data_IF_406648088188
#
_entry.id   IF_406648088188
#
_cell.length_a   1.000
_cell.length_b   1.000
_cell.length_c   1.000
_cell.angle_alpha   90.00
_cell.angle_beta   90.00
_cell.angle_gamma   90.00
#
_symmetry.space_group_name_H-M   'P 1'
#
loop_
_entity.id
_entity.type
_entity.pdbx_description
1 polymer ?
#
# COMPACT_ATOMS: atom_id res chain seq x y z
N UNK A 1 4.35 0.17 -8.95
CA UNK A 1 5.71 0.43 -9.71
C UNK A 1 6.63 -1.00 -9.99
N UNK A 2 8.10 -0.73 -10.32
CA UNK A 2 8.31 -2.57 -10.88
C UNK A 2 8.89 -2.19 -9.12
N UNK A 3 10.67 -1.74 -8.80
CA UNK A 3 10.94 -1.93 -7.21
C UNK A 3 9.73 -2.20 -6.62
N UNK A 4 10.25 -3.31 -5.54
CA UNK A 4 9.41 -3.49 -4.06
C UNK A 4 9.69 -2.43 -3.01
N UNK A 5 9.48 -1.65 -2.58
CA UNK A 5 8.96 -0.25 -1.55
C UNK A 5 8.57 0.07 -0.07
N UNK A 6 7.69 -1.25 -0.08
CA UNK A 6 6.60 -1.27 0.73
C UNK A 6 5.11 -0.27 0.99
N UNK A 7 5.79 1.00 0.02
CA UNK A 7 4.22 1.51 -0.08
C UNK A 7 3.71 1.50 -1.50
N UNK A 8 4.07 0.69 -2.22
CA UNK A 8 2.91 0.63 -3.54
C UNK A 8 3.37 -1.15 -3.98
N UNK A 9 2.02 -1.93 -4.00
CA UNK A 9 2.37 -3.22 -4.79
C UNK A 9 3.43 -2.86 -6.88
N UNK A 10 4.50 -4.07 -6.68
CA UNK A 10 4.95 -4.57 -8.26
C UNK A 10 3.93 -4.66 -8.77
N UNK A 11 3.99 -4.03 -9.71
CA UNK A 11 3.32 -3.91 -10.86
C UNK A 11 1.98 -3.98 -11.16
N UNK A 12 1.71 -3.18 -10.18
CA UNK A 12 -0.11 -2.55 -9.79
C UNK A 12 -0.55 -1.41 -10.36
N UNK A 13 -1.46 -0.84 -11.07
CA UNK A 13 -2.22 0.48 -11.42
C UNK A 13 -1.98 1.04 -9.92
N UNK A 14 -1.90 2.69 -9.86
CA UNK A 14 -1.43 3.33 -8.58
C UNK A 14 -2.64 4.30 -8.38
N UNK A 15 -3.59 4.67 -8.03
CA UNK A 15 -4.79 6.13 -8.17
C UNK A 15 -4.44 7.00 -7.52
N UNK A 16 -4.23 7.92 -8.04
CA UNK A 16 -3.60 9.31 -7.33
C UNK A 16 -4.28 10.35 -8.54
N UNK A 17 -4.52 11.36 -7.74
CA UNK A 17 -4.77 12.65 -8.59
C UNK A 17 -4.34 12.98 -10.18
N UNK A 18 -3.16 12.60 -10.59
CA UNK A 18 -3.01 12.66 -12.35
C UNK A 18 -2.81 11.41 -12.72
N UNK A 19 -3.87 10.67 -12.42
CA UNK A 19 -4.07 9.08 -12.45
C UNK A 19 -5.05 8.93 -13.46
N UNK A 20 -4.99 8.07 -14.92
CA UNK A 20 -6.31 7.48 -15.38
C UNK A 20 -7.39 7.07 -14.35
N UNK A 21 -7.72 6.95 -13.23
CA UNK A 21 -8.59 6.72 -12.35
C UNK A 21 -9.59 8.25 -12.14
N UNK A 22 -8.98 9.30 -12.58
CA UNK A 22 -10.08 10.62 -12.47
C UNK A 22 -10.26 11.55 -14.13
N UNK A 23 -10.44 10.86 -14.65
CA UNK A 23 -10.66 11.56 -16.01
C UNK A 23 -11.03 12.89 -16.38
N UNK A 24 -12.07 13.24 -14.86
CA UNK A 24 -12.19 14.76 -14.61
C UNK A 24 -11.49 15.40 -13.97
N UNK A 25 -10.39 15.29 -13.48
CA UNK A 25 -8.85 15.84 -13.21
C UNK A 25 -7.91 16.23 -13.50
N UNK A 26 -7.45 14.77 -14.84
CA UNK A 26 -6.82 14.77 -15.56
C UNK A 26 -6.28 15.55 -16.63
N UNK A 27 -5.12 16.14 -16.76
CA UNK A 27 -4.86 17.40 -17.54
C UNK A 27 -3.73 16.85 -18.83
N UNK A 28 -3.99 17.41 -20.33
CA UNK A 28 -2.69 16.85 -21.06
C UNK A 28 -1.84 17.76 -21.03
N UNK A 29 -1.66 19.20 -20.37
CA UNK A 29 -0.70 19.69 -20.12
C UNK A 29 0.62 19.49 -19.32
N UNK A 30 -0.41 18.47 -18.32
CA UNK A 30 0.92 18.14 -17.43
C UNK A 30 2.22 17.24 -17.69
N UNK A 31 3.16 17.91 -17.99
CA UNK A 31 4.96 17.69 -18.01
C UNK A 31 5.13 15.90 -17.58
N UNK A 32 6.05 15.52 -17.65
CA UNK A 32 6.10 13.88 -17.46
C UNK A 32 6.81 14.53 -16.41
N UNK A 33 7.79 15.62 -15.73
CA UNK A 33 8.40 15.59 -14.52
C UNK A 33 7.54 16.20 -13.26
N UNK A 34 5.84 16.96 -14.05
CA UNK A 34 5.36 17.29 -13.18
C UNK A 34 4.70 15.83 -12.28
N UNK A 35 4.39 15.07 -14.04
CA UNK A 35 3.16 13.76 -12.75
C UNK A 35 4.48 13.12 -12.05
N UNK A 36 5.75 13.10 -12.58
CA UNK A 36 6.47 12.20 -11.57
C UNK A 36 6.66 12.91 -10.25
N UNK A 37 6.75 14.26 -10.01
CA UNK A 37 6.83 15.17 -8.88
C UNK A 37 5.66 14.80 -7.78
N UNK A 38 4.28 14.66 -8.73
CA UNK A 38 3.17 14.26 -8.05
C UNK A 38 3.45 12.98 -7.54
N UNK A 39 3.84 12.12 -7.73
CA UNK A 39 3.94 10.99 -7.73
C UNK A 39 4.90 10.74 -6.26
N UNK A 40 6.14 11.22 -6.39
CA UNK A 40 7.03 11.60 -5.67
C UNK A 40 6.38 11.96 -4.17
N UNK A 41 5.64 12.95 -4.46
CA UNK A 41 4.90 13.50 -2.87
C UNK A 41 3.83 13.04 -2.14
N UNK A 42 2.77 11.74 -3.56
CA UNK A 42 2.34 10.91 -3.27
C UNK A 42 3.03 9.73 -2.20
N UNK A 43 4.06 9.21 -2.89
CA UNK A 43 4.85 8.02 -2.46
C UNK A 43 5.35 8.68 -0.69
N UNK A 44 5.54 9.45 -0.23
CA UNK A 44 6.41 10.27 0.64
C UNK A 44 4.46 10.65 1.52
N UNK A 45 3.53 9.97 1.20
CA UNK A 45 2.20 10.35 1.90
C UNK A 45 1.85 8.83 2.78
N UNK A 46 1.17 8.64 3.45
CA UNK A 46 0.30 7.10 4.12
C UNK A 46 -0.68 6.96 3.59
N UNK A 47 -1.64 7.24 2.49
CA UNK A 47 -2.83 7.92 2.08
C UNK A 47 -2.86 6.54 1.53
N UNK A 48 -4.29 6.08 1.71
CA UNK A 48 -4.52 4.69 1.24
C UNK A 48 -5.12 4.62 -0.37
N UNK A 49 -5.02 4.09 -0.74
CA UNK A 49 -5.67 3.79 -2.22
C UNK A 49 -5.13 2.47 -3.40
N UNK A 50 -5.80 2.38 -4.10
CA UNK A 50 -5.45 1.31 -5.55
C UNK A 50 -4.02 1.27 -5.74
N UNK A 51 -3.46 -0.14 -5.40
CA UNK A 51 -2.22 -0.35 -5.08
C UNK A 51 -1.08 -0.36 -4.30
N UNK A 52 -1.51 0.72 -3.40
CA UNK A 52 -0.86 0.92 -2.11
C UNK A 52 -1.05 -0.27 -0.88
N UNK A 53 0.16 -0.35 -0.31
CA UNK A 53 0.08 -1.41 0.53
C UNK A 53 0.43 -0.77 2.08
N UNK A 54 0.05 -1.31 2.90
CA UNK A 54 0.53 -0.95 4.16
C UNK A 54 1.76 -1.61 5.11
N UNK A 55 2.69 -1.15 5.26
CA UNK A 55 4.14 -1.85 5.40
C UNK A 55 4.67 -0.96 6.34
N UNK A 56 5.31 -1.60 7.77
CA UNK A 56 6.40 -0.80 9.45
C UNK A 56 7.51 -0.02 8.36
N UNK A 57 7.86 1.08 8.97
CA UNK A 57 9.18 2.04 8.63
C UNK A 57 10.12 0.85 8.97
N UNK A 58 10.09 -0.01 9.18
CA UNK A 58 11.21 -1.26 9.56
C UNK A 58 11.30 -1.54 8.08
N UNK A 59 10.34 -2.17 7.42
CA UNK A 59 10.17 -2.57 6.55
C UNK A 59 10.80 -1.56 5.56
N UNK A 60 9.76 -0.42 5.40
CA UNK A 60 10.50 0.14 4.24
C UNK A 60 11.45 0.72 4.09
N UNK A 61 12.76 0.96 5.33
CA UNK A 61 13.85 0.78 5.02
C UNK A 61 14.43 -0.59 4.92
N UNK A 62 13.92 -1.69 5.28
CA UNK A 62 14.71 -3.06 4.90
C UNK A 62 14.50 -2.99 3.56
N UNK A 63 13.30 -2.80 2.45
CA UNK A 63 12.97 -2.49 0.86
C UNK A 63 14.06 -1.50 0.48
N UNK A 64 14.08 -0.32 0.92
CA UNK A 64 15.04 0.47 0.52
C UNK A 64 16.74 -0.03 0.70
N UNK A 65 17.19 -0.16 1.82
CA UNK A 65 18.25 -1.31 1.20
C UNK A 65 18.64 -2.41 0.48
N UNK A 66 17.63 -2.88 0.18
CA UNK A 66 17.82 -4.33 -0.68
C UNK A 66 17.20 -3.29 -2.41
N UNK A 67 16.45 -2.14 -2.48
CA UNK A 67 16.18 -2.22 -3.73
C UNK A 67 17.35 -1.42 -4.91
N UNK A 68 18.29 -1.14 -4.32
CA UNK A 68 19.45 -0.91 -5.19
C UNK A 68 20.52 -2.57 -5.75
N UNK A 69 20.15 -3.44 -5.21
CA UNK A 69 20.52 -5.12 -5.83
C UNK A 69 19.73 -5.36 -6.42
N UNK A 70 18.57 -5.43 -6.38
CA UNK A 70 17.16 -5.98 -6.95
C UNK A 70 17.06 -5.06 -8.17
N UNK A 71 17.49 -3.65 -8.29
CA UNK A 71 17.71 -2.53 -9.52
C UNK A 71 18.57 -3.11 -10.65
N UNK A 72 20.26 -3.65 -9.82
CA UNK A 72 21.12 -4.21 -10.50
C UNK A 72 20.98 -5.38 -11.51
N UNK A 73 19.71 -6.55 -10.82
CA UNK A 73 20.01 -7.65 -11.25
C UNK A 73 18.71 -7.14 -12.78
N UNK A 74 17.83 -6.26 -12.97
CA UNK A 74 16.92 -6.35 -13.88
C UNK A 74 17.94 -5.48 -15.36
N UNK A 75 17.58 -6.16 -16.29
CA UNK A 75 17.71 -6.08 -17.33
C UNK A 75 17.55 -4.39 -18.01
N UNK A 76 15.78 -4.22 -17.78
CA UNK A 76 15.59 -3.34 -18.19
C UNK A 76 15.79 -1.54 -17.19
N UNK A 77 16.80 -2.02 -16.37
CA UNK A 77 17.00 -0.82 -15.84
C UNK A 77 18.98 -0.74 -15.72
N UNK A 78 19.43 -1.58 -16.50
CA UNK A 78 20.88 -1.14 -16.49
C UNK A 78 20.73 -0.79 -17.93
N UNK A 79 19.24 -1.07 -19.20
CA UNK A 79 19.93 -0.14 -20.44
C UNK A 79 19.20 0.93 -19.97
N UNK A 80 18.66 1.88 -19.02
CA UNK A 80 17.85 2.74 -18.69
C UNK A 80 18.59 4.04 -18.68
N UNK A 81 19.46 3.05 -17.18
CA UNK A 81 20.26 3.66 -16.04
C UNK A 81 21.69 2.81 -15.99
N UNK A 82 22.56 3.23 -17.53
CA UNK A 82 23.49 2.46 -16.94
C UNK A 82 24.66 3.14 -16.18
N UNK A 83 24.98 4.41 -16.08
CA UNK A 83 25.63 5.54 -14.79
C UNK A 83 25.18 5.15 -13.31
N UNK A 84 24.01 4.52 -13.26
CA UNK A 84 23.36 4.03 -11.60
C UNK A 84 23.98 2.58 -11.34
N UNK A 85 24.45 2.27 -12.45
CA UNK A 85 25.21 0.46 -12.34
C UNK A 85 26.47 -0.04 -11.16
N UNK A 86 26.37 0.60 -10.35
CA UNK A 86 27.37 1.01 -9.32
C UNK A 86 27.50 0.05 -8.62
N UNK A 87 28.64 -0.38 -7.86
CA UNK A 87 28.60 -1.48 -6.58
C UNK A 87 27.81 -0.73 -5.64
N UNK A 88 27.90 0.40 -5.22
CA UNK A 88 27.34 1.07 -4.15
C UNK A 88 26.10 2.21 -4.68
N UNK A 89 25.32 2.50 -4.04
CA UNK A 89 23.90 3.26 -4.46
C UNK A 89 24.75 4.87 -4.78
N UNK A 90 24.60 5.55 -6.16
CA UNK A 90 25.29 6.70 -6.49
C UNK A 90 23.69 7.86 -5.86
N UNK A 91 24.23 8.91 -5.31
CA UNK A 91 22.94 9.98 -5.05
C UNK A 91 22.98 10.57 -6.55
N UNK A 92 21.44 10.97 -6.43
CA UNK A 92 20.70 11.33 -7.86
C UNK A 92 20.77 13.23 -7.68
N UNK A 93 21.30 13.67 -8.71
CA UNK A 93 20.96 15.06 -8.67
C UNK A 93 19.50 15.78 -8.36
N UNK A 94 19.84 17.07 -7.28
CA UNK A 94 18.10 17.10 -6.90
C UNK A 94 17.63 18.50 -8.05
N UNK A 95 16.71 17.82 -8.95
CA UNK A 95 16.43 18.86 -9.95
C UNK A 95 15.67 19.90 -9.26
N UNK A 96 14.89 19.76 -8.12
CA UNK A 96 14.10 20.89 -7.70
C UNK A 96 15.02 21.64 -7.65
N UNK A 97 16.22 21.91 -6.85
CA UNK A 97 17.25 22.88 -6.68
C UNK A 97 17.95 23.67 -7.82
N UNK A 98 17.89 22.85 -9.23
CA UNK A 98 18.49 23.35 -10.16
C UNK A 98 17.68 24.48 -10.79
N UNK A 99 16.01 24.54 -10.62
CA UNK A 99 14.74 24.98 -10.81
C UNK A 99 14.86 26.56 -10.19
N UNK A 100 15.28 26.15 -8.80
CA UNK A 100 15.16 27.27 -7.43
C UNK A 100 16.36 28.33 -8.02
N UNK A 101 17.63 27.98 -8.54
CA UNK A 101 18.82 28.80 -8.78
C UNK A 101 19.62 29.30 -7.37
N UNK A 102 20.77 29.57 -8.01
CA UNK A 102 21.81 30.40 -6.84
C UNK A 102 21.69 31.15 -5.65
N UNK A 103 21.02 30.19 -4.88
CA UNK A 103 21.06 31.61 -4.05
C UNK A 103 20.99 30.85 -2.39
N UNK A 104 21.99 31.16 -2.02
CA UNK A 104 22.44 29.98 -1.03
C UNK A 104 22.35 31.21 0.71
N UNK A 105 20.70 31.09 1.02
CA UNK A 105 20.40 31.95 2.61
C UNK A 105 19.72 31.10 3.24
N UNK A 106 20.15 30.83 4.83
CA UNK A 106 19.47 30.44 5.57
C UNK A 106 18.06 30.12 5.75
N UNK A 107 17.08 28.69 6.66
CA UNK A 107 15.67 29.16 6.75
C UNK A 107 15.62 30.38 7.22
N UNK A 108 14.39 31.08 7.12
CA UNK A 108 13.81 32.07 8.00
C UNK A 108 13.26 30.73 8.91
N UNK A 109 13.34 31.41 10.06
CA UNK A 109 12.88 30.95 11.74
C UNK A 109 11.33 30.67 11.73
N UNK A 110 10.79 29.64 12.18
CA UNK A 110 9.05 29.71 12.31
C UNK A 110 8.85 30.92 13.09
N UNK A 111 7.70 32.02 12.39
CA UNK A 111 7.15 33.06 13.22
C UNK A 111 5.74 32.45 13.74
N UNK A 112 5.98 32.73 15.03
CA UNK A 112 4.82 32.57 15.95
C UNK A 112 3.63 32.99 15.49
N UNK A 113 2.19 31.89 15.51
CA UNK A 113 0.69 32.59 14.82
C UNK A 113 0.43 33.19 16.01
N UNK A 114 -0.24 34.62 16.37
CA UNK A 114 -0.46 35.18 16.97
C UNK A 114 -2.28 34.85 16.54
N UNK A 115 -3.21 34.76 17.73
CA UNK A 115 -4.40 34.16 18.02
C UNK A 115 -5.15 35.66 18.07
N UNK A 116 -6.05 35.71 17.07
CA UNK A 116 -6.91 36.88 17.28
C UNK A 116 -8.68 36.41 17.60
N UNK A 117 -8.68 37.49 18.40
CA UNK A 117 -9.87 37.10 19.82
C UNK A 117 -10.76 37.57 19.12
N UNK A 118 -11.76 36.63 18.62
CA UNK A 118 -13.08 36.94 18.32
C UNK A 118 -14.32 37.15 19.40
N UNK A 119 -14.80 37.97 19.53
CA UNK A 119 -15.79 38.41 20.91
C UNK A 119 -16.88 38.21 20.49
N UNK A 120 -17.58 38.01 22.24
CA UNK A 120 -18.74 37.27 22.15
C UNK A 120 -19.86 38.32 22.57
N UNK A 121 -20.79 38.50 21.99
CA UNK A 121 -22.11 39.58 22.01
C UNK A 121 -23.17 38.28 22.15
N UNK A 122 -24.53 38.77 22.51
CA UNK A 122 -25.52 38.01 23.18
C UNK A 122 -26.82 38.34 23.02
N UNK A 123 -27.95 37.82 22.32
CA UNK A 123 -29.26 38.23 22.54
C UNK A 123 -30.29 37.97 21.60
N UNK A 124 -32.09 37.80 22.00
CA UNK A 124 -32.24 36.98 22.89
C UNK A 124 -33.63 35.67 22.43
N UNK A 125 -34.93 35.62 22.89
CA UNK A 125 -35.40 34.54 23.01
C UNK A 125 -36.66 34.35 21.88
N UNK A 126 -37.05 32.85 21.80
CA UNK A 126 -38.46 31.90 21.82
C UNK A 126 -39.81 32.13 21.06
N UNK A 127 -40.57 32.21 21.24
CA UNK A 127 -41.53 31.14 20.98
C UNK A 127 -41.56 29.77 20.78
N UNK A 128 -42.34 28.79 22.36
CA UNK A 128 -42.98 27.25 21.44
C UNK A 128 -44.28 27.04 21.25
N UNK A 129 -44.49 25.44 20.82
CA UNK A 129 -45.92 25.33 21.86
C UNK A 129 -45.46 23.82 22.02
N UNK A 130 -46.23 23.35 22.89
CA UNK A 130 -46.05 21.99 23.83
C UNK A 130 -47.12 21.03 23.38
N UNK A 131 -47.07 19.86 24.38
CA UNK A 131 -47.81 18.89 23.65
C UNK A 131 -47.14 17.43 23.17
N UNK A 132 -47.22 15.84 23.83
CA UNK A 132 -47.80 15.34 24.80
C UNK A 132 -46.70 14.23 25.52
N UNK A 133 -47.05 14.01 26.60
CA UNK A 133 -46.21 13.09 27.64
C UNK A 133 -47.14 12.06 27.27
N UNK A 134 -46.41 10.67 27.09
CA UNK A 134 -46.80 9.33 27.61
C UNK A 134 -45.77 8.55 28.11
N UNK A 135 -46.14 7.46 29.04
CA UNK A 135 -45.44 6.70 29.82
C UNK A 135 -45.35 5.48 29.70
N UNK A 136 -44.20 4.01 29.97
CA UNK A 136 -44.52 2.62 29.93
C UNK A 136 -43.61 2.41 30.24
N UNK A 137 -43.56 1.15 31.47
CA UNK A 137 -42.23 0.60 32.17
C UNK A 137 -41.86 -1.02 31.79
N UNK A 138 -40.81 -0.88 31.63
CA UNK A 138 -39.70 -2.10 31.60
C UNK A 138 -40.34 -3.11 31.44
N UNK A 139 -40.00 -4.55 31.51
CA UNK A 139 -38.77 -4.72 32.37
C UNK A 139 -37.65 -5.33 31.73
N UNK A 140 -36.56 -5.75 32.95
CA UNK A 140 -34.97 -5.97 32.03
C UNK A 140 -35.79 -7.73 32.70
N UNK A 141 -34.83 -8.97 31.50
CA UNK A 141 -34.34 -9.96 31.86
C UNK A 141 -32.25 -10.35 32.03
N UNK A 142 -32.02 -11.00 32.68
CA UNK A 142 -30.84 -10.80 32.88
C UNK A 142 -30.15 -12.48 32.53
N UNK A 143 -29.18 -12.84 31.60
CA UNK A 143 -28.52 -14.21 31.58
C UNK A 143 -26.81 -14.04 32.03
N UNK A 144 -26.77 -14.47 33.15
CA UNK A 144 -25.33 -14.75 33.74
C UNK A 144 -24.98 -15.55 32.93
N UNK A 145 -23.55 -16.06 32.38
CA UNK A 145 -22.52 -17.65 31.87
C UNK A 145 -21.33 -17.15 32.51
N UNK A 146 -21.10 -17.98 33.40
CA UNK A 146 -19.35 -17.76 34.15
C UNK A 146 -18.12 -18.39 33.21
N UNK A 147 -17.17 -18.05 33.79
CA UNK A 147 -15.81 -18.25 33.70
C UNK A 147 -15.78 -19.76 34.31
N UNK A 148 -14.66 -20.39 33.09
CA UNK A 148 -13.34 -21.24 33.84
C UNK A 148 -13.05 -21.61 32.82
N UNK A 149 -10.94 -21.26 32.35
CA UNK A 149 -10.53 -21.81 31.19
C UNK A 149 -10.03 -23.49 31.41
N UNK A 150 -10.14 -24.54 30.58
CA UNK A 150 -9.08 -25.10 30.45
C UNK A 150 -8.94 -26.11 28.74
N UNK A 151 -7.38 -26.04 28.66
CA UNK A 151 -6.62 -26.47 29.24
C UNK A 151 -6.42 -27.83 28.80
N UNK A 152 -5.03 -27.89 27.30
CA UNK A 152 -3.94 -28.88 27.12
C UNK A 152 -3.27 -28.11 25.79
N UNK A 153 -1.62 -28.28 25.79
CA UNK A 153 -1.27 -28.22 24.26
C UNK A 153 -0.41 -28.98 24.27
N UNK A 154 0.09 -29.49 22.90
CA UNK A 154 1.09 -30.37 22.73
C UNK A 154 0.76 -31.51 22.03
N UNK A 155 -0.23 -31.86 21.26
CA UNK A 155 -0.13 -32.92 19.95
C UNK A 155 0.09 -32.88 19.01
N UNK A 156 -0.83 -31.66 18.23
CA UNK A 156 -1.54 -31.54 16.64
C UNK A 156 -0.14 -31.44 15.61
N UNK A 157 1.24 -31.48 15.97
CA UNK A 157 2.13 -31.04 14.98
C UNK A 157 2.68 -31.74 13.89
N UNK A 158 2.95 -32.89 14.05
CA UNK A 158 3.57 -34.03 13.16
C UNK A 158 2.98 -34.39 12.24
N UNK A 159 2.02 -34.35 11.88
CA UNK A 159 0.92 -34.98 10.89
C UNK A 159 0.49 -34.00 9.50
N UNK A 160 0.80 -32.89 9.43
CA UNK A 160 0.23 -31.41 8.21
C UNK A 160 1.29 -31.96 7.25
N UNK A 161 3.02 -31.80 7.67
CA UNK A 161 3.97 -31.37 6.89
C UNK A 161 3.62 -32.24 5.74
N UNK A 162 3.85 -33.51 6.06
CA UNK A 162 4.32 -34.34 4.81
C UNK A 162 3.07 -34.72 3.83
N UNK A 163 1.84 -34.61 4.33
CA UNK A 163 0.42 -34.63 3.67
C UNK A 163 0.26 -33.15 2.61
N UNK A 164 0.64 -32.40 3.12
CA UNK A 164 0.42 -31.17 2.08
C UNK A 164 1.76 -31.27 1.38
N UNK A 165 2.88 -31.72 1.58
CA UNK A 165 4.09 -31.95 0.30
C UNK A 165 3.62 -33.02 -0.58
N UNK A 166 2.91 -34.23 -0.63
CA UNK A 166 2.73 -35.00 -0.98
C UNK A 166 1.41 -34.74 -2.12
N UNK A 167 0.28 -33.99 -1.49
CA UNK A 167 -0.60 -33.40 -2.54
C UNK A 167 0.28 -32.53 -3.31
N UNK A 168 1.21 -31.70 -3.06
CA UNK A 168 1.70 -30.82 -4.23
C UNK A 168 2.45 -31.21 -5.13
N UNK A 169 3.16 -32.40 -4.75
CA UNK A 169 4.13 -33.47 -5.78
C UNK A 169 2.96 -33.40 -6.93
N UNK A 170 1.82 -34.44 -6.19
CA UNK A 170 0.84 -35.68 -6.98
C UNK A 170 0.21 -34.51 -7.99
N UNK A 171 -0.22 -32.85 -7.57
CA UNK A 171 -0.97 -32.39 -8.37
C UNK A 171 0.29 -32.02 -9.83
N UNK A 172 1.52 -31.44 -9.37
CA UNK A 172 2.27 -30.71 -10.33
C UNK A 172 2.82 -32.37 -11.22
N UNK A 173 2.65 -33.49 -10.80
CA UNK A 173 3.31 -34.57 -12.14
C UNK A 173 1.93 -35.47 -12.30
N UNK A 174 0.77 -35.32 -12.20
CA UNK A 174 -0.26 -35.78 -12.63
C UNK A 174 -0.85 -35.39 -14.25
N UNK A 175 -0.37 -33.90 -13.92
CA UNK A 175 -0.56 -33.07 -15.58
C UNK A 175 0.48 -32.90 -16.51
N UNK A 176 1.88 -33.64 -15.98
CA UNK A 176 3.00 -33.76 -16.73
C UNK A 176 3.11 -35.63 -17.66
N UNK A 177 2.51 -36.46 -16.78
CA UNK A 177 1.69 -37.74 -17.36
C UNK A 177 0.64 -37.68 -17.93
N UNK A 178 -0.37 -37.19 -17.72
CA UNK A 178 -1.55 -36.47 -19.17
C UNK A 178 -1.22 -36.10 -19.87
N UNK A 179 -0.15 -34.79 -19.82
CA UNK A 179 0.47 -34.73 -21.32
C UNK A 179 1.35 -35.41 -22.43
N UNK A 180 2.07 -36.28 -21.19
CA UNK A 180 2.55 -37.29 -21.73
C UNK A 180 2.13 -37.83 -22.66
N UNK A 181 1.09 -38.99 -21.61
CA UNK A 181 0.22 -39.79 -22.56
C UNK A 181 -0.83 -39.45 -23.48
N UNK A 182 -0.97 -38.29 -23.57
CA UNK A 182 -1.64 -37.19 -24.67
C UNK A 182 -0.97 -37.33 -25.82
N UNK A 183 0.34 -37.09 -25.72
CA UNK A 183 1.33 -37.11 -26.92
C UNK A 183 1.44 -38.23 -27.60
N UNK A 184 1.48 -39.24 -26.76
CA UNK A 184 2.28 -40.74 -27.17
C UNK A 184 0.97 -41.28 -27.86
N UNK A 185 -0.27 -40.49 -27.53
CA UNK A 185 -1.28 -41.55 -28.20
C UNK A 185 -1.77 -40.49 -29.45
N UNK A 186 -1.78 -39.51 -29.41
CA UNK A 186 -1.33 -38.91 -30.90
C UNK A 186 -0.47 -39.33 -31.65
N UNK A 187 0.63 -39.03 -31.19
CA UNK A 187 2.02 -40.23 -32.07
C UNK A 187 1.04 -41.42 -32.81
N UNK A 188 0.63 -42.52 -31.84
CA UNK A 188 -0.28 -43.78 -32.69
C UNK A 188 -1.31 -43.50 -33.10
N UNK A 189 -2.02 -42.52 -32.83
CA UNK A 189 -3.50 -42.24 -33.55
C UNK A 189 -2.77 -41.33 -34.84
N UNK A 190 -1.51 -41.52 -35.54
CA UNK A 190 -1.25 -40.79 -36.49
C UNK A 190 -0.13 -41.64 -37.66
N UNK A 191 -0.31 -42.87 -37.62
CA UNK A 191 0.30 -43.92 -38.09
C UNK A 191 -0.26 -45.51 -38.59
#
# INVERSE_FOLDING_TARGET
MLTPSGRFQPDRKICFSMSDFHPGSWNPAWSVATILTGLLSFMLSDEMTTGSVTTSDADKRAYAVRSHAWNLEQRRFKEAFPDYCTPAPRDVPNMAQKELGSSSKPPPQQQTATPVPARITSSTPIPTPVIRTSSGNGPLTSGSGAVTPTGDSTRAAATGWTAMIRQMVWEKWRWGVVLALAVIVSRMSSA
#
